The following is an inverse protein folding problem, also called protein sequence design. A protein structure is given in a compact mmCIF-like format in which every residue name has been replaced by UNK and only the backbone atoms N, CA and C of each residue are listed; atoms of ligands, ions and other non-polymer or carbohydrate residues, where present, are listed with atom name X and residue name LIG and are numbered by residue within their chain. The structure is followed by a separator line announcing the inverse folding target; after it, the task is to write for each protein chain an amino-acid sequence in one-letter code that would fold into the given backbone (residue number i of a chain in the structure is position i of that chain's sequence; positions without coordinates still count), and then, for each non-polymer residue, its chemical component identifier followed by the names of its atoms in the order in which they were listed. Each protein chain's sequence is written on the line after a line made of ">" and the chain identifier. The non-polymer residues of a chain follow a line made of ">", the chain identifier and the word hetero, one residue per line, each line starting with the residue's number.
data_IF_079426149239
#
_entry.id   IF_079426149239
#
_cell.length_a   1.000
_cell.length_b   1.000
_cell.length_c   1.000
_cell.angle_alpha   90.00
_cell.angle_beta   90.00
_cell.angle_gamma   90.00
#
_symmetry.space_group_name_H-M   'P 1'
#
loop_
_entity.id
_entity.type
_entity.pdbx_description
1 polymer ?
#
# COMPACT_ATOMS: atom_id res chain seq x y z
N UNK A 1 -26.45 -10.52 4.33
CA UNK A 1 -25.54 -10.15 4.59
C UNK A 1 -25.81 -9.80 6.33
N UNK A 2 -24.77 -10.42 7.21
CA UNK A 2 -24.92 -10.37 8.71
C UNK A 2 -24.32 -8.93 8.98
N UNK A 3 -24.52 -9.04 10.10
CA UNK A 3 -24.26 -7.10 10.60
C UNK A 3 -22.97 -6.79 10.59
N UNK A 4 -21.84 -7.72 11.47
CA UNK A 4 -20.50 -7.46 11.76
C UNK A 4 -19.67 -8.04 10.90
N UNK A 5 -18.35 -7.40 10.70
CA UNK A 5 -17.22 -7.75 9.83
C UNK A 5 -16.46 -7.23 10.71
N UNK A 6 -15.14 -7.86 10.34
CA UNK A 6 -13.97 -7.63 11.02
C UNK A 6 -12.18 -7.50 9.89
N UNK A 7 -11.60 -6.36 9.55
CA UNK A 7 -10.63 -6.65 9.14
C UNK A 7 -9.57 -6.36 9.53
N UNK A 8 -8.60 -6.88 9.27
CA UNK A 8 -7.27 -6.96 9.74
C UNK A 8 -5.81 -6.76 9.11
N UNK A 9 -5.24 -6.11 9.42
CA UNK A 9 -4.01 -5.49 8.89
C UNK A 9 -2.66 -5.91 9.43
N UNK A 10 -2.09 -6.44 8.73
CA UNK A 10 -1.04 -7.73 9.27
C UNK A 10 -0.16 -6.74 8.75
N UNK A 11 0.93 -6.24 9.44
CA UNK A 11 2.08 -5.77 9.59
C UNK A 11 3.34 -6.50 10.25
N UNK A 12 4.39 -6.05 10.10
CA UNK A 12 5.43 -7.19 10.41
C UNK A 12 5.74 -6.60 12.50
N UNK A 13 5.30 -5.87 12.50
CA UNK A 13 5.83 -5.37 13.97
C UNK A 13 4.25 -5.43 14.48
N UNK A 14 3.08 -5.06 14.19
CA UNK A 14 1.86 -4.84 15.09
C UNK A 14 0.70 -5.29 13.87
N UNK A 15 -0.36 -5.99 14.19
CA UNK A 15 -1.52 -6.23 13.15
C UNK A 15 -2.65 -5.36 14.32
N UNK A 16 -3.11 -4.35 12.96
CA UNK A 16 -4.20 -3.51 13.21
C UNK A 16 -5.17 -4.44 13.17
N UNK A 17 -6.76 -4.18 13.55
CA UNK A 17 -7.72 -4.97 13.66
C UNK A 17 -9.30 -3.71 14.07
N UNK A 18 -9.80 -4.11 13.22
CA UNK A 18 -10.90 -3.58 13.48
C UNK A 18 -12.11 -4.09 13.24
N UNK A 19 -13.45 -3.50 14.24
CA UNK A 19 -14.49 -4.48 14.28
C UNK A 19 -15.33 -3.33 13.52
N UNK A 20 -16.64 -3.47 12.26
CA UNK A 20 -16.86 -2.96 11.36
C UNK A 20 -18.50 -3.55 11.60
N UNK A 21 -19.58 -2.45 11.43
CA UNK A 21 -20.63 -2.98 10.66
C UNK A 21 -20.66 -3.26 9.08
N UNK A 22 -21.14 -3.99 8.68
CA UNK A 22 -20.92 -4.62 7.38
C UNK A 22 -21.53 -3.32 6.25
N UNK A 23 -21.83 -2.25 6.35
CA UNK A 23 -22.42 -0.78 6.06
C UNK A 23 -21.31 0.43 6.22
N UNK A 24 -19.94 -0.14 6.31
CA UNK A 24 -18.72 0.45 6.31
C UNK A 24 -18.44 1.68 7.84
N UNK A 25 -19.51 1.45 8.54
CA UNK A 25 -19.09 1.95 9.94
C UNK A 25 -17.95 1.13 10.76
N UNK A 26 -17.18 1.45 10.69
CA UNK A 26 -16.25 1.67 12.27
C UNK A 26 -16.09 1.52 13.04
N UNK A 27 -16.76 0.43 13.89
CA UNK A 27 -17.27 0.13 15.10
C UNK A 27 -16.05 0.84 16.59
N UNK A 28 -14.96 -0.02 16.66
CA UNK A 28 -14.00 -0.41 17.36
C UNK A 28 -12.23 -0.32 16.04
N UNK A 29 -11.32 0.11 16.77
CA UNK A 29 -9.99 -0.47 16.15
C UNK A 29 -8.97 -1.00 17.28
N UNK A 30 -8.45 -1.71 17.03
CA UNK A 30 -7.30 -1.70 18.04
C UNK A 30 -5.59 -2.18 17.60
N UNK A 31 -4.89 -2.05 17.99
CA UNK A 31 -3.60 -2.84 17.46
C UNK A 31 -3.17 -4.19 18.84
N UNK A 32 -2.62 -5.35 18.23
CA UNK A 32 -1.96 -6.35 18.55
C UNK A 32 -0.83 -6.72 18.14
N UNK A 33 0.80 -7.06 19.03
CA UNK A 33 1.98 -7.46 18.71
C UNK A 33 1.94 -8.31 17.17
N UNK A 34 2.68 -8.60 16.57
CA UNK A 34 3.07 -8.97 15.65
C UNK A 34 4.03 -10.17 16.15
N UNK A 35 3.86 -11.32 16.22
CA UNK A 35 4.96 -12.27 16.94
C UNK A 35 5.45 -12.47 15.82
N UNK A 36 6.60 -12.15 15.34
CA UNK A 36 7.45 -12.88 14.26
C UNK A 36 8.61 -13.87 14.90
N UNK A 37 8.28 -14.13 15.97
CA UNK A 37 9.41 -15.25 16.75
C UNK A 37 9.37 -16.76 16.02
N UNK A 38 10.22 -17.45 15.81
CA UNK A 38 10.13 -18.76 15.56
C UNK A 38 9.35 -18.97 14.39
N UNK A 39 9.85 -18.05 13.27
CA UNK A 39 9.02 -17.96 11.41
C UNK A 39 7.64 -17.57 11.76
N UNK A 40 6.99 -16.69 12.80
CA UNK A 40 5.49 -16.57 12.65
C UNK A 40 4.70 -17.37 13.00
N UNK A 41 5.04 -18.56 13.67
CA UNK A 41 4.52 -19.45 13.94
C UNK A 41 3.28 -19.37 14.37
N UNK A 42 2.96 -18.23 15.72
CA UNK A 42 1.78 -17.61 16.20
C UNK A 42 0.60 -16.68 15.82
N UNK A 43 1.47 -16.09 14.53
CA UNK A 43 0.55 -14.90 13.95
C UNK A 43 -0.68 -15.17 13.89
N UNK A 44 -1.41 -16.40 13.44
CA UNK A 44 -2.59 -17.04 13.05
C UNK A 44 -3.67 -16.67 14.52
N UNK A 45 -2.78 -17.47 15.60
CA UNK A 45 -3.50 -17.81 16.88
C UNK A 45 -3.44 -16.97 17.59
N UNK A 46 -2.65 -15.32 17.20
CA UNK A 46 -2.97 -14.50 18.26
C UNK A 46 -3.70 -13.51 17.43
N UNK A 47 -4.29 -14.14 16.34
CA UNK A 47 -5.01 -13.24 15.09
C UNK A 47 -6.36 -13.72 15.51
N UNK A 48 -6.88 -14.91 15.99
CA UNK A 48 -8.04 -15.74 15.83
C UNK A 48 -8.22 -15.43 17.57
N UNK A 49 -7.18 -15.43 18.75
CA UNK A 49 -7.49 -14.91 20.35
C UNK A 49 -8.28 -13.36 20.20
N UNK A 50 -7.70 -12.45 19.40
CA UNK A 50 -7.83 -10.75 19.29
C UNK A 50 -9.18 -10.46 18.40
N UNK A 51 -9.73 -11.56 17.82
CA UNK A 51 -10.64 -11.59 17.05
C UNK A 51 -11.86 -11.94 17.90
N UNK A 52 -11.42 -13.50 18.53
CA UNK A 52 -12.74 -14.24 19.56
C UNK A 52 -12.74 -13.19 21.00
N UNK A 53 -11.88 -12.74 21.49
CA UNK A 53 -11.65 -11.93 22.62
C UNK A 53 -12.61 -10.90 22.55
N UNK A 54 -12.63 -10.15 20.97
CA UNK A 54 -13.63 -8.98 21.29
C UNK A 54 -14.77 -10.00 20.66
N UNK A 55 -15.11 -10.75 20.40
CA UNK A 55 -16.25 -10.97 19.93
C UNK A 55 -17.00 -11.23 21.18
N UNK A 56 -16.57 -11.87 22.09
CA UNK A 56 -17.01 -12.08 23.85
C UNK A 56 -17.50 -11.07 24.44
N UNK A 57 -15.96 -10.27 24.48
CA UNK A 57 -16.22 -8.30 25.01
C UNK A 57 -17.77 -8.09 24.42
N UNK A 58 -18.02 -8.25 23.08
CA UNK A 58 -19.64 -7.39 22.64
C UNK A 58 -20.38 -8.21 22.36
N UNK A 59 -20.10 -9.33 23.54
CA UNK A 59 -21.77 -10.37 23.22
C UNK A 59 -21.69 -11.33 21.78
N UNK A 60 -21.02 -10.97 20.48
CA UNK A 60 -21.06 -11.21 19.50
C UNK A 60 -21.03 -12.65 18.95
N UNK A 61 -22.42 -13.36 18.43
CA UNK A 61 -22.37 -14.30 18.17
C UNK A 61 -21.75 -14.99 16.64
N UNK A 62 -21.33 -15.92 16.45
CA UNK A 62 -20.69 -16.20 15.11
C UNK A 62 -21.74 -16.11 13.85
N UNK A 63 -23.08 -16.24 14.31
CA UNK A 63 -24.00 -15.78 13.37
C UNK A 63 -24.62 -14.63 12.86
N UNK A 64 -23.94 -13.45 13.61
CA UNK A 64 -23.57 -12.13 13.67
C UNK A 64 -22.68 -11.54 12.37
N UNK A 65 -21.38 -12.65 12.14
CA UNK A 65 -20.17 -11.93 12.15
C UNK A 65 -20.37 -12.29 10.30
N UNK A 66 -20.37 -11.26 9.40
CA UNK A 66 -20.37 -12.09 8.07
C UNK A 66 -19.14 -12.68 7.74
N UNK A 67 -17.84 -12.01 8.10
CA UNK A 67 -16.42 -12.92 7.70
C UNK A 67 -15.56 -11.85 8.39
N UNK A 68 -14.40 -12.05 8.47
CA UNK A 68 -13.26 -11.55 9.18
C UNK A 68 -11.82 -11.31 7.62
N UNK A 69 -11.59 -10.55 7.22
CA UNK A 69 -11.10 -10.24 6.17
C UNK A 69 -9.78 -9.67 6.21
N UNK A 70 -8.74 -9.85 5.72
CA UNK A 70 -6.55 -10.24 6.35
C UNK A 70 -6.03 -9.49 5.16
N UNK A 71 -5.48 -8.00 5.48
CA UNK A 71 -4.31 -7.97 4.66
C UNK A 71 -2.67 -8.16 4.77
N UNK A 72 -2.43 -9.03 4.17
CA UNK A 72 -0.76 -9.43 4.57
C UNK A 72 0.29 -8.94 3.49
N UNK A 73 1.28 -8.89 3.84
CA UNK A 73 2.14 -8.42 2.73
C UNK A 73 2.92 -9.53 1.99
N UNK A 74 2.98 -9.12 1.02
CA UNK A 74 3.55 -10.17 -0.86
C UNK A 74 2.07 -10.35 -1.15
N UNK A 75 2.12 -11.82 -1.77
CA UNK A 75 1.67 -11.95 -3.21
C UNK A 75 0.43 -13.00 -2.12
N UNK A 76 -0.81 -12.93 -2.65
CA UNK A 76 -2.30 -13.91 -2.45
C UNK A 76 -2.90 -14.24 -3.78
N UNK A 77 -2.67 -15.63 -3.31
CA UNK A 77 -3.69 -17.00 -4.24
C UNK A 77 -5.28 -16.70 -4.04
N UNK A 78 -5.73 -16.63 -4.53
CA UNK A 78 -7.70 -17.18 -4.94
C UNK A 78 -8.30 -16.27 -3.53
N UNK A 79 -7.33 -15.18 -2.79
CA UNK A 79 -8.12 -14.26 -1.56
C UNK A 79 -7.74 -16.06 -0.37
N UNK A 80 -6.64 -16.77 0.01
CA UNK A 80 -6.20 -17.55 1.01
C UNK A 80 -5.09 -17.82 1.11
N UNK A 81 -4.12 -18.08 0.12
CA UNK A 81 -3.18 -19.01 0.55
C UNK A 81 -2.03 -17.35 0.22
N UNK A 82 -1.17 -17.39 1.21
CA UNK A 82 0.32 -16.80 1.15
C UNK A 82 1.44 -17.52 0.80
N UNK A 83 1.76 -17.67 -0.59
CA UNK A 83 2.67 -18.84 -1.42
C UNK A 83 4.00 -18.69 -1.24
N UNK A 84 4.74 -17.45 -0.80
CA UNK A 84 5.70 -17.10 -0.60
C UNK A 84 6.27 -17.04 0.78
N UNK A 85 7.43 -16.84 1.33
CA UNK A 85 7.91 -16.20 2.80
C UNK A 85 7.94 -14.74 2.70
N UNK A 86 7.73 -14.29 3.95
CA UNK A 86 7.34 -12.87 4.24
C UNK A 86 8.56 -12.47 4.79
N UNK A 87 9.39 -12.21 4.55
CA UNK A 87 10.79 -11.68 5.54
C UNK A 87 10.36 -10.78 6.56
N UNK A 88 9.70 -9.59 6.29
CA UNK A 88 9.02 -8.91 7.42
C UNK A 88 8.34 -9.52 8.40
N UNK A 89 7.99 -10.70 8.43
CA UNK A 89 7.17 -11.52 8.86
C UNK A 89 7.89 -12.43 9.61
N UNK A 90 9.41 -11.99 10.26
CA UNK A 90 10.19 -13.29 10.39
C UNK A 90 10.27 -14.35 9.98
N UNK A 91 9.53 -14.96 8.20
CA UNK A 91 9.92 -15.40 7.58
C UNK A 91 8.67 -16.71 7.07
N UNK A 92 7.33 -16.17 7.94
CA UNK A 92 5.93 -16.67 7.76
C UNK A 92 5.76 -16.67 6.12
N UNK A 93 4.95 -17.40 6.35
CA UNK A 93 4.53 -18.11 4.98
C UNK A 93 4.39 -18.78 4.34
N UNK A 94 3.58 -19.65 3.25
CA UNK A 94 3.20 -20.93 2.75
C UNK A 94 2.45 -21.67 3.38
N UNK A 95 1.13 -20.41 3.84
CA UNK A 95 0.15 -20.94 4.46
C UNK A 95 -1.44 -20.72 4.43
N UNK A 96 -2.46 -21.31 3.57
CA UNK A 96 -3.77 -21.46 3.82
C UNK A 96 -4.35 -20.50 4.87
N UNK A 97 -3.95 -19.54 4.92
CA UNK A 97 -4.45 -18.24 5.77
C UNK A 97 -5.80 -18.04 5.91
N UNK A 98 -6.81 -18.71 4.78
CA UNK A 98 -7.93 -18.68 4.97
C UNK A 98 -8.81 -19.41 6.01
N UNK A 99 -7.66 -21.05 5.19
CA UNK A 99 -8.71 -22.05 5.96
C UNK A 99 -8.63 -22.23 7.53
N UNK A 100 -6.99 -21.77 7.81
CA UNK A 100 -6.46 -22.29 8.98
C UNK A 100 -6.96 -21.02 10.05
N UNK A 101 -7.24 -19.85 9.35
CA UNK A 101 -7.56 -19.02 10.62
C UNK A 101 -9.47 -19.03 10.81
N UNK A 102 -10.15 -19.36 9.52
CA UNK A 102 -11.53 -20.34 9.72
C UNK A 102 -11.65 -21.14 10.59
N UNK A 103 -11.12 -22.32 10.46
CA UNK A 103 -10.73 -23.15 11.07
C UNK A 103 -10.72 -22.50 12.68
N UNK A 104 -9.65 -21.92 13.18
CA UNK A 104 -9.62 -21.05 14.69
C UNK A 104 -10.67 -20.64 15.13
N UNK A 105 -11.75 -19.17 13.99
CA UNK A 105 -12.55 -18.88 14.54
C UNK A 105 -13.91 -19.78 14.55
N UNK A 106 -13.66 -20.94 14.48
CA UNK A 106 -15.16 -22.00 14.65
C UNK A 106 -16.34 -21.76 13.30
N UNK A 107 -15.62 -21.53 11.77
CA UNK A 107 -15.90 -21.72 10.77
C UNK A 107 -16.57 -19.98 10.18
N UNK A 108 -15.87 -19.22 10.69
CA UNK A 108 -16.30 -18.06 10.09
C UNK A 108 -15.37 -18.03 9.16
N UNK A 109 -16.25 -17.09 8.22
CA UNK A 109 -15.67 -16.67 6.38
C UNK A 109 -14.30 -16.00 6.90
N UNK A 110 -13.32 -16.18 6.23
CA UNK A 110 -12.07 -15.46 5.90
C UNK A 110 -11.65 -15.46 4.48
N UNK A 111 -11.27 -13.98 4.16
CA UNK A 111 -10.40 -13.70 3.20
C UNK A 111 -9.45 -13.06 3.49
N UNK A 112 -8.63 -13.56 2.52
CA UNK A 112 -7.06 -12.89 2.39
C UNK A 112 -6.67 -11.93 1.33
N UNK A 113 -5.99 -10.84 1.14
CA UNK A 113 -5.21 -10.06 0.36
C UNK A 113 -4.52 -9.36 0.55
N UNK A 114 -3.46 -9.03 -0.27
CA UNK A 114 -2.19 -8.34 -0.36
C UNK A 114 -2.50 -7.08 0.47
N UNK A 115 -1.63 -6.69 1.04
CA UNK A 115 -1.84 -5.30 2.09
C UNK A 115 -1.70 -3.63 1.06
N UNK A 116 -1.38 -3.56 0.07
CA UNK A 116 -1.19 -2.44 -1.24
C UNK A 116 -2.74 -2.98 -1.70
N UNK A 117 -3.19 -4.38 -2.14
CA UNK A 117 -4.69 -4.15 -2.78
C UNK A 117 -5.84 -4.17 -1.71
N UNK A 118 -5.76 -4.26 -0.76
CA UNK A 118 -6.56 -4.16 0.42
C UNK A 118 -6.57 -2.55 0.16
N UNK A 119 -5.82 -1.78 1.34
CA UNK A 119 -5.81 -0.57 0.81
C UNK A 119 -6.56 -0.08 -0.19
N UNK A 120 -6.15 0.11 -1.40
CA UNK A 120 -6.78 0.08 -2.44
C UNK A 120 -8.28 -0.27 -2.37
N UNK A 121 -8.57 -1.07 -1.95
CA UNK A 121 -10.18 -1.60 -1.73
C UNK A 121 -10.81 -0.77 -0.89
N UNK A 122 -10.05 0.14 0.53
CA UNK A 122 -10.12 0.38 1.25
C UNK A 122 -10.82 1.67 1.09
N UNK A 123 -9.81 2.46 0.08
CA UNK A 123 -10.22 4.60 -0.58
C UNK A 123 -10.97 4.12 -1.62
N UNK A 124 -11.44 2.97 -2.47
CA UNK A 124 -12.67 2.94 -3.36
C UNK A 124 -13.89 2.58 -2.66
N UNK A 125 -13.98 2.01 -1.08
CA UNK A 125 -15.29 1.60 -1.00
C UNK A 125 -15.42 3.33 -0.11
N UNK A 126 -14.62 3.62 0.93
CA UNK A 126 -15.06 4.64 2.02
C UNK A 126 -13.81 5.86 2.28
N UNK A 127 -12.84 5.67 0.86
CA UNK A 127 -11.80 6.60 0.75
C UNK A 127 -11.83 7.54 -0.28
N UNK A 128 -10.63 8.29 -1.04
CA UNK A 128 -10.61 9.05 -1.77
C UNK A 128 -11.42 9.04 -3.38
N UNK A 129 -11.41 7.14 -3.65
CA UNK A 129 -11.78 7.24 -4.68
C UNK A 129 -13.29 6.78 -4.53
N UNK A 130 -14.35 6.63 -3.33
CA UNK A 130 -15.61 6.22 -3.43
C UNK A 130 -16.28 6.68 -4.24
N UNK A 131 -16.83 5.71 -4.82
CA UNK A 131 -17.94 5.81 -5.97
C UNK A 131 -17.49 5.69 -7.72
N UNK A 132 -15.73 5.43 -7.27
CA UNK A 132 -15.17 5.17 -8.62
C UNK A 132 -15.12 3.64 -8.84
N UNK A 133 -15.05 2.48 -10.05
CA UNK A 133 -15.10 1.47 -10.48
C UNK A 133 -14.23 0.65 -10.77
N UNK A 134 -12.99 1.87 -11.50
CA UNK A 134 -11.69 1.54 -11.52
C UNK A 134 -11.04 2.47 -11.06
N UNK A 135 -9.66 2.01 -10.08
CA UNK A 135 -8.93 3.14 -9.64
C UNK A 135 -7.33 2.56 -9.23
N UNK A 136 -6.43 3.18 -9.11
CA UNK A 136 -5.03 2.70 -8.87
C UNK A 136 -4.31 3.65 -7.63
N UNK A 137 -4.48 2.28 -6.38
CA UNK A 137 -3.47 3.21 -5.35
C UNK A 137 -2.14 3.29 -5.68
N UNK A 138 -1.49 3.41 -5.51
CA UNK A 138 0.08 3.98 -5.17
C UNK A 138 0.30 4.36 -3.50
N UNK A 139 1.63 3.51 -3.22
CA UNK A 139 1.77 3.74 -1.42
C UNK A 139 3.28 4.42 -1.64
N UNK A 140 3.57 5.64 -0.96
CA UNK A 140 4.81 5.91 -1.11
C UNK A 140 5.49 5.82 0.40
N UNK A 141 5.92 4.31 0.65
CA UNK A 141 6.70 4.12 1.92
C UNK A 141 7.65 3.82 1.88
N UNK A 142 8.40 3.08 2.80
CA UNK A 142 9.89 2.18 2.25
C UNK A 142 10.48 1.83 1.42
N UNK A 143 9.60 1.23 0.41
CA UNK A 143 9.35 0.79 -0.44
C UNK A 143 8.14 1.83 -1.47
N UNK A 144 7.64 0.94 -2.94
CA UNK A 144 6.21 1.68 -3.51
C UNK A 144 5.56 0.48 -4.31
N UNK A 145 4.34 0.50 -3.17
CA UNK A 145 3.09 -0.73 -3.44
C UNK A 145 2.32 -0.14 -4.49
N UNK A 146 1.56 -1.36 -4.60
CA UNK A 146 0.01 -0.20 -5.95
C UNK A 146 -0.64 -1.52 -5.45
N UNK A 147 -1.77 -0.94 -5.41
CA UNK A 147 -3.15 -1.72 -5.92
C UNK A 147 -3.98 -1.35 -6.72
N UNK A 148 -4.02 -2.27 -7.68
CA UNK A 148 -5.28 -2.39 -9.35
C UNK A 148 -6.89 -2.71 -8.98
N UNK A 149 -7.58 -1.74 -9.45
CA UNK A 149 -9.00 -2.31 -9.26
C UNK A 149 -9.61 -1.93 -10.73
N UNK A 150 -10.54 -3.06 -11.40
CA UNK A 150 -10.70 -2.88 -12.17
C UNK A 150 -12.03 -3.42 -12.63
N UNK A 151 -13.28 -2.52 -13.01
CA UNK A 151 -14.86 -2.62 -13.02
C UNK A 151 -15.23 -3.19 -11.14
N UNK A 152 -14.30 -2.61 -9.98
CA UNK A 152 -14.84 -3.19 -8.67
C UNK A 152 -13.89 -4.67 -8.48
N UNK A 153 -13.14 -4.97 -8.80
CA UNK A 153 -12.17 -6.26 -8.55
C UNK A 153 -10.77 -5.68 -8.72
N UNK A 154 -10.20 -6.52 -7.79
CA UNK A 154 -8.76 -6.35 -7.30
C UNK A 154 -8.41 -7.26 -8.56
N UNK A 155 -6.74 -6.83 -9.25
CA UNK A 155 -6.23 -7.75 -10.22
C UNK A 155 -4.69 -8.21 -9.34
N UNK A 156 -5.48 -9.32 -9.13
CA UNK A 156 -4.23 -9.88 -8.34
C UNK A 156 -2.94 -10.76 -9.42
N UNK A 157 -3.80 -11.17 -10.56
CA UNK A 157 -3.14 -11.76 -11.61
C UNK A 157 -2.79 -13.18 -11.32
N UNK A 158 -2.66 -13.65 -12.16
CA UNK A 158 -2.15 -14.99 -12.38
C UNK A 158 -1.19 -15.99 -11.14
N UNK A 159 -0.02 -15.30 -10.64
CA UNK A 159 0.89 -15.66 -10.27
C UNK A 159 0.79 -14.66 -8.46
N UNK A 160 -0.17 -13.79 -8.55
CA UNK A 160 -0.32 -13.14 -7.40
C UNK A 160 0.04 -11.62 -7.88
N UNK A 161 0.86 -11.06 -8.74
CA UNK A 161 1.62 -10.28 -8.66
C UNK A 161 1.35 -9.10 -9.14
N UNK A 162 -0.35 -9.02 -9.60
CA UNK A 162 -0.96 -7.88 -10.10
C UNK A 162 -0.77 -6.42 -8.88
N UNK A 163 -0.15 -5.35 -9.53
CA UNK A 163 -0.61 -4.06 -8.85
C UNK A 163 1.03 -4.12 -8.16
N UNK A 164 1.82 -4.54 -8.61
CA UNK A 164 3.79 -4.54 -8.12
C UNK A 164 4.07 -3.77 -9.09
N UNK A 165 3.28 -2.52 -8.95
CA UNK A 165 3.76 -1.16 -9.53
C UNK A 165 5.22 -0.39 -9.57
N UNK A 166 5.60 -0.73 -8.35
CA UNK A 166 6.55 -0.44 -7.36
C UNK A 166 8.21 -1.06 -8.28
N UNK A 167 7.78 -2.03 -8.83
CA UNK A 167 8.81 -3.30 -9.91
C UNK A 167 8.32 -2.88 -11.45
N UNK A 168 7.89 -1.82 -11.80
CA UNK A 168 8.27 -1.26 -13.17
C UNK A 168 9.25 -0.60 -13.14
N UNK A 169 10.01 -0.89 -14.33
CA UNK A 169 11.58 -0.80 -15.16
C UNK A 169 11.32 0.46 -15.17
N UNK A 170 11.73 1.76 -14.81
CA UNK A 170 11.83 3.21 -15.52
C UNK A 170 12.90 2.95 -15.74
N UNK A 171 14.29 2.85 -15.59
CA UNK A 171 15.61 3.13 -15.87
C UNK A 171 16.26 2.16 -16.31
N UNK A 172 16.78 1.56 -17.80
CA UNK A 172 17.78 0.77 -17.94
C UNK A 172 18.82 0.50 -17.79
N UNK A 173 19.30 1.82 -17.38
CA UNK A 173 20.91 2.29 -17.40
C UNK A 173 21.03 2.01 -16.19
N UNK A 174 19.88 2.08 -15.00
CA UNK A 174 20.26 1.96 -13.59
C UNK A 174 21.36 0.56 -13.16
N UNK A 175 22.13 0.71 -12.40
CA UNK A 175 23.17 -0.72 -12.22
C UNK A 175 23.10 -1.19 -10.40
N UNK A 176 22.64 -0.33 -10.11
CA UNK A 176 21.87 -0.34 -8.02
C UNK A 176 21.07 -1.94 -8.47
N UNK A 177 21.09 -3.05 -7.38
CA UNK A 177 20.10 -4.09 -7.70
C UNK A 177 18.85 -3.45 -6.52
N UNK A 178 17.69 -3.77 -7.30
CA UNK A 178 16.50 -3.42 -6.44
C UNK A 178 16.49 -4.61 -5.22
N UNK A 179 15.62 -4.55 -4.43
CA UNK A 179 15.02 -5.57 -3.19
C UNK A 179 14.58 -7.04 -4.00
N UNK A 180 13.82 -6.87 -5.00
CA UNK A 180 13.49 -7.69 -6.25
C UNK A 180 14.57 -8.47 -6.91
N UNK A 181 15.37 -8.17 -7.12
CA UNK A 181 16.73 -8.46 -7.75
C UNK A 181 16.60 -7.86 -8.99
N UNK A 182 15.60 -7.33 -9.43
CA UNK A 182 16.25 -6.13 -11.02
C UNK A 182 16.82 -5.14 -10.85
N UNK A 183 16.68 -4.43 -11.89
CA UNK A 183 18.12 -3.03 -11.65
C UNK A 183 16.27 -2.17 -12.40
N UNK A 184 16.59 -0.54 -11.98
CA UNK A 184 15.83 0.79 -12.67
C UNK A 184 14.52 0.66 -12.56
N UNK A 185 13.85 -0.22 -11.07
CA UNK A 185 12.81 -0.23 -10.38
C UNK A 185 11.90 0.80 -10.30
N UNK A 186 10.19 1.33 -10.30
CA UNK A 186 10.52 2.68 -9.57
C UNK A 186 10.69 3.12 -8.22
N UNK A 187 10.56 1.89 -7.44
CA UNK A 187 10.83 1.83 -5.90
C UNK A 187 12.13 2.12 -5.85
N UNK A 188 13.23 2.44 -6.66
CA UNK A 188 14.32 2.83 -6.27
C UNK A 188 14.72 4.48 -6.73
N UNK A 189 13.92 5.04 -7.07
CA UNK A 189 13.72 6.61 -7.18
C UNK A 189 12.57 7.05 -6.99
N UNK A 190 10.75 6.21 -6.44
CA UNK A 190 9.97 7.25 -6.16
C UNK A 190 9.84 6.36 -4.66
N UNK A 191 9.95 6.04 -4.27
CA UNK A 191 9.97 5.69 -2.01
C UNK A 191 10.45 6.37 -1.66
N UNK A 192 10.54 6.45 -0.10
CA UNK A 192 11.17 7.15 0.63
C UNK A 192 12.48 7.05 0.69
N UNK A 193 13.15 5.46 0.95
CA UNK A 193 14.48 5.62 0.76
C UNK A 193 14.92 5.79 -1.15
N UNK A 194 14.00 5.46 -1.35
CA UNK A 194 14.48 6.16 -3.15
C UNK A 194 15.39 7.52 -3.34
N UNK A 195 14.31 8.72 -2.90
CA UNK A 195 14.10 9.76 -2.91
C UNK A 195 15.57 10.26 -1.96
N UNK A 196 15.90 9.45 -1.11
CA UNK A 196 17.49 9.89 -0.25
C UNK A 196 18.48 9.04 -1.03
N UNK A 197 18.33 8.22 -1.70
CA UNK A 197 19.37 7.55 -2.46
C UNK A 197 19.84 8.26 -3.47
N UNK A 198 18.76 8.90 -3.93
CA UNK A 198 18.72 9.53 -4.86
C UNK A 198 19.16 10.95 -4.89
N UNK A 199 18.97 11.49 -3.64
CA UNK A 199 18.98 12.94 -3.28
C UNK A 199 20.80 12.98 -2.51
N UNK A 200 21.22 11.91 -1.75
CA UNK A 200 22.44 12.03 -1.66
C UNK A 200 23.41 11.75 -2.75
N UNK A 201 23.29 11.04 -3.73
CA UNK A 201 23.72 11.07 -5.26
C UNK A 201 24.31 12.21 -5.91
N UNK A 202 22.71 12.90 -6.23
CA UNK A 202 22.69 14.09 -6.43
C UNK A 202 23.65 15.63 -6.00
N UNK A 203 23.52 15.61 -4.19
CA UNK A 203 24.92 16.00 -3.59
C UNK A 203 26.63 15.59 -3.84
N UNK A 204 26.77 14.12 -4.69
CA UNK A 204 28.16 14.12 -4.61
C UNK A 204 28.54 14.50 -6.17
N UNK A 205 27.13 14.75 -7.33
CA UNK A 205 27.86 15.13 -7.99
C UNK A 205 27.51 16.76 -8.53
N UNK A 206 27.03 17.28 -7.48
CA UNK A 206 27.72 18.38 -7.33
C UNK A 206 28.06 18.83 -6.05
N UNK A 207 29.23 19.11 -5.76
CA UNK A 207 29.91 19.29 -4.48
C UNK A 207 29.95 21.04 -4.42
N UNK A 208 29.69 21.67 -5.20
CA UNK A 208 30.05 23.06 -5.52
C UNK A 208 28.51 24.07 -4.79
N UNK A 209 27.38 23.14 -4.96
CA UNK A 209 26.22 23.57 -5.04
C UNK A 209 25.62 23.64 -3.52
N UNK A 210 25.12 25.26 -3.38
CA UNK A 210 24.88 24.98 -2.07
C UNK A 210 23.48 24.17 -1.77
N UNK A 211 23.65 23.48 -0.46
CA UNK A 211 22.36 22.59 -0.12
C UNK A 211 22.17 22.38 1.64
N UNK A 212 20.76 22.54 1.92
CA UNK A 212 21.06 22.71 3.17
C UNK A 212 21.05 21.35 3.66
N UNK A 213 20.86 19.57 3.16
CA UNK A 213 20.81 18.83 3.65
C UNK A 213 22.51 18.13 3.62
N UNK A 214 23.39 19.12 3.20
CA UNK A 214 25.04 18.46 2.62
C UNK A 214 25.30 18.31 4.32
N UNK A 215 25.76 17.38 4.23
CA UNK A 215 26.75 16.76 6.06
C UNK A 215 25.87 16.65 7.06
N UNK A 216 24.87 16.33 6.81
CA UNK A 216 23.45 15.78 7.81
C UNK A 216 22.83 14.60 7.23
N UNK A 217 23.14 13.95 8.45
CA UNK A 217 21.61 13.00 7.80
C UNK A 217 20.28 12.73 7.40
N UNK A 218 19.31 12.44 6.70
CA UNK A 218 18.27 13.14 6.26
C UNK A 218 17.18 11.77 5.97
N UNK A 219 16.09 12.64 6.29
CA UNK A 219 15.51 11.60 5.73
C UNK A 219 14.36 12.34 4.43
N UNK A 220 13.50 11.22 3.99
CA UNK A 220 12.42 11.82 2.49
C UNK A 220 12.08 13.17 3.08
N UNK A 221 11.46 13.28 4.01
CA UNK A 221 10.83 14.32 4.53
C UNK A 221 11.65 15.58 4.54
N UNK A 222 12.78 15.45 4.92
CA UNK A 222 13.48 16.33 4.56
C UNK A 222 13.88 17.29 3.72
N UNK A 223 14.14 16.10 2.31
CA UNK A 223 14.36 16.42 1.12
C UNK A 223 12.86 17.46 0.46
N UNK A 224 12.01 17.06 1.11
CA UNK A 224 10.43 18.00 0.14
C UNK A 224 10.24 19.30 0.85
N UNK A 225 11.26 18.84 2.36
CA UNK A 225 10.88 20.51 3.39
C UNK A 225 12.13 21.35 3.07
N UNK A 226 12.89 20.90 2.44
CA UNK A 226 14.20 21.69 2.22
C UNK A 226 13.95 22.21 0.49
N UNK A 227 12.98 21.47 -0.29
CA UNK A 227 12.73 21.40 -1.57
C UNK A 227 11.45 23.11 -1.35
N UNK A 228 10.83 22.73 -0.45
CA UNK A 228 9.52 23.61 -0.16
C UNK A 228 10.37 25.16 0.47
N UNK A 229 11.06 25.08 1.06
CA UNK A 229 12.04 26.31 1.55
C UNK A 229 13.17 26.49 0.54
N UNK A 230 13.17 26.70 -0.89
CA UNK A 230 14.01 26.75 -1.85
C UNK A 230 15.21 26.25 -1.96
N UNK A 231 15.57 25.56 -1.46
CA UNK A 231 16.69 24.41 -1.87
C UNK A 231 16.71 23.88 -3.35
N UNK A 232 17.67 24.46 -4.27
CA UNK A 232 18.03 23.97 -5.37
C UNK A 232 17.72 22.63 -5.48
N UNK A 233 18.66 22.16 -5.20
CA UNK A 233 19.30 20.47 -5.16
C UNK A 233 17.89 19.81 -4.91
N UNK A 234 17.56 19.73 -3.57
CA UNK A 234 15.99 19.63 -3.30
C UNK A 234 15.24 19.54 -4.18
N UNK A 235 15.01 20.68 -4.43
CA UNK A 235 13.82 20.76 -5.41
C UNK A 235 13.86 20.52 -7.32
N UNK A 236 15.24 19.70 -7.41
CA UNK A 236 15.46 19.16 -8.58
C UNK A 236 15.12 17.68 -8.13
N UNK A 237 15.92 17.32 -6.89
CA UNK A 237 15.42 15.81 -6.86
C UNK A 237 13.83 15.50 -6.74
N UNK A 238 13.24 16.33 -6.17
CA UNK A 238 11.57 16.18 -6.13
C UNK A 238 11.11 16.29 -7.96
N UNK A 239 11.62 17.06 -8.64
CA UNK A 239 10.99 17.50 -10.28
C UNK A 239 11.47 15.74 -10.50
N UNK A 240 12.98 15.19 -10.87
CA UNK A 240 12.94 14.00 -10.96
C UNK A 240 12.56 12.95 -10.47
N UNK A 241 12.26 12.94 -9.22
CA UNK A 241 11.19 12.26 -8.54
C UNK A 241 9.71 11.96 -9.17
N UNK A 242 9.34 12.93 -9.17
CA UNK A 242 7.73 13.14 -9.76
C UNK A 242 7.94 13.13 -11.16
N UNK A 243 8.87 13.21 -12.33
CA UNK A 243 9.03 12.80 -13.58
C UNK A 243 8.55 11.60 -13.51
N UNK A 244 9.75 10.92 -12.94
CA UNK A 244 9.83 9.47 -12.63
C UNK A 244 8.49 9.14 -12.11
N UNK A 245 7.91 8.76 -11.55
CA UNK A 245 6.61 8.55 -10.87
C UNK A 245 5.08 8.98 -12.10
N UNK A 246 5.54 9.78 -12.15
CA UNK A 246 4.59 10.41 -13.43
C UNK A 246 4.66 9.89 -14.86
N UNK A 247 5.77 9.58 -15.46
CA UNK A 247 5.89 8.36 -16.59
C UNK A 247 4.99 7.36 -15.99
N UNK A 248 5.45 6.51 -14.88
CA UNK A 248 5.08 5.34 -14.47
C UNK A 248 3.38 5.54 -14.20
N UNK A 249 2.96 6.53 -13.89
CA UNK A 249 1.51 6.47 -13.28
C UNK A 249 1.05 6.93 -14.79
N UNK A 250 1.48 7.25 -15.82
CA UNK A 250 0.74 7.22 -17.63
C UNK A 250 1.20 5.99 -18.51
N UNK A 251 2.09 4.91 -17.73
CA UNK A 251 2.38 3.69 -18.52
C UNK A 251 0.61 2.98 -17.69
N UNK A 252 0.57 3.40 -16.37
CA UNK A 252 -0.29 2.53 -16.09
C UNK A 252 -1.63 3.04 -16.27
N UNK A 253 -1.56 3.90 -16.90
CA UNK A 253 -3.23 4.70 -17.20
C UNK A 253 -3.58 4.05 -18.53
N UNK A 254 -2.24 3.98 -19.39
CA UNK A 254 -2.52 3.56 -20.30
C UNK A 254 -2.87 2.09 -20.43
N UNK A 255 -2.44 1.24 -19.90
CA UNK A 255 -2.70 -0.12 -19.46
C UNK A 255 -4.45 -0.70 -18.98
N UNK A 256 -4.55 0.20 -17.74
CA UNK A 256 -5.71 -0.09 -17.01
C UNK A 256 -6.55 1.06 -17.58
N UNK A 257 -6.83 2.31 -17.85
CA UNK A 257 -7.82 2.88 -18.31
C UNK A 257 -8.58 3.67 -16.71
N UNK A 258 -7.94 3.94 -15.67
CA UNK A 258 -8.41 4.21 -14.40
C UNK A 258 -9.39 5.50 -14.39
N UNK A 259 -10.47 5.49 -13.72
CA UNK A 259 -11.02 6.95 -12.80
C UNK A 259 -10.24 7.64 -12.30
N UNK A 260 -9.07 7.15 -11.38
CA UNK A 260 -8.47 8.11 -10.57
C UNK A 260 -7.15 7.61 -9.66
N UNK A 261 -6.28 7.88 -9.81
CA UNK A 261 -4.63 7.22 -8.85
C UNK A 261 -5.29 8.02 -7.48
N UNK A 262 -4.73 7.54 -6.68
CA UNK A 262 -4.61 7.53 -5.13
C UNK A 262 -3.14 7.39 -4.76
N UNK A 263 -2.22 8.62 -4.25
CA UNK A 263 -1.41 8.35 -3.52
C UNK A 263 -1.68 8.54 -2.24
N UNK A 264 -1.27 7.61 -1.14
CA UNK A 264 -0.71 7.58 -0.16
C UNK A 264 0.56 6.92 0.72
N UNK A 265 0.93 6.72 1.93
CA UNK A 265 2.38 6.32 2.36
C UNK A 265 2.67 8.02 2.86
N UNK A 266 3.87 7.46 3.34
CA UNK A 266 4.42 8.80 4.01
C UNK A 266 5.26 9.88 3.63
N UNK A 267 5.60 9.77 2.50
CA UNK A 267 6.11 10.42 1.44
C UNK A 267 4.86 11.63 0.60
N UNK A 268 3.56 11.40 0.85
CA UNK A 268 2.57 11.53 -0.07
C UNK A 268 1.98 12.85 1.24
N UNK A 269 2.38 12.77 2.50
CA UNK A 269 2.43 13.68 3.34
C UNK A 269 3.31 15.03 2.94
N UNK A 270 4.19 15.33 2.02
CA UNK A 270 4.82 16.27 1.32
C UNK A 270 3.21 17.18 1.12
N UNK A 271 2.43 16.83 0.61
CA UNK A 271 1.49 17.52 -0.32
C UNK A 271 1.51 18.17 -1.35
N UNK A 272 1.36 19.49 -1.18
CA UNK A 272 1.43 19.72 -2.92
C UNK A 272 2.61 19.88 -3.86
N UNK A 273 4.02 20.17 -2.91
CA UNK A 273 5.40 19.70 -3.24
C UNK A 273 5.44 18.61 -4.10
N UNK A 274 4.67 18.18 -3.26
CA UNK A 274 5.17 16.49 -4.39
C UNK A 274 3.65 16.75 -5.53
N UNK A 275 2.21 16.81 -5.14
CA UNK A 275 0.84 16.71 -6.49
C UNK A 275 1.07 17.66 -7.07
N UNK A 276 1.53 19.13 -7.09
CA UNK A 276 1.61 19.38 -8.54
C UNK A 276 2.36 19.19 -9.50
N UNK A 277 4.12 18.85 -9.12
CA UNK A 277 4.39 18.69 -10.12
C UNK A 277 4.24 17.43 -10.93
N UNK A 278 3.48 16.55 -9.96
CA UNK A 278 3.56 15.07 -10.74
C UNK A 278 2.43 15.06 -11.36
N UNK A 279 0.93 16.10 -11.17
CA UNK A 279 0.04 16.22 -12.19
C UNK A 279 0.94 16.87 -13.09
N UNK A 280 1.86 17.40 -13.50
CA UNK A 280 2.04 18.55 -14.77
C UNK A 280 3.03 17.38 -15.65
N UNK A 281 3.57 16.33 -14.92
CA UNK A 281 4.79 15.33 -15.11
C UNK A 281 4.03 14.87 -15.94
N UNK A 282 2.74 14.09 -15.00
CA UNK A 282 2.02 12.93 -15.35
C UNK A 282 1.18 12.78 -16.80
N UNK A 283 1.14 14.52 -17.34
CA UNK A 283 0.39 14.72 -18.40
C UNK A 283 0.98 15.14 -19.38
N UNK A 284 2.47 15.27 -19.66
CA UNK A 284 3.67 14.95 -20.74
C UNK A 284 3.37 13.57 -21.01
N UNK A 285 3.21 12.56 -20.36
CA UNK A 285 3.66 10.78 -20.17
C UNK A 285 1.92 10.70 -20.89
N UNK A 286 1.07 10.75 -20.38
CA UNK A 286 -0.29 10.46 -20.79
C UNK A 286 -0.72 10.69 -21.76
N UNK A 287 -1.32 9.47 -22.23
CA UNK A 287 -2.39 9.28 -23.75
C UNK A 287 -3.75 10.18 -23.60
N UNK A 288 -3.31 10.98 -24.98
CA UNK A 288 -4.69 11.85 -25.06
C UNK A 288 -5.74 11.67 -24.07
N UNK A 289 -6.40 10.45 -23.74
CA UNK A 289 -7.83 10.60 -23.61
C UNK A 289 -7.68 10.31 -21.57
N UNK A 290 -6.53 9.78 -21.71
CA UNK A 290 -6.19 9.76 -20.09
C UNK A 290 -5.74 10.81 -19.53
N UNK A 291 -5.11 12.06 -19.99
CA UNK A 291 -4.16 12.96 -19.33
C UNK A 291 -5.20 13.44 -17.94
N UNK A 292 -6.36 13.97 -18.11
CA UNK A 292 -7.34 14.59 -17.04
C UNK A 292 -7.27 13.55 -15.96
N UNK A 293 -6.99 12.32 -15.85
CA UNK A 293 -7.10 11.52 -14.55
C UNK A 293 -6.57 12.09 -13.50
N UNK A 294 -7.55 12.31 -12.98
CA UNK A 294 -7.24 13.04 -11.37
C UNK A 294 -5.81 11.63 -10.76
N UNK A 295 -5.52 13.05 -9.33
CA UNK A 295 -4.16 12.46 -9.09
C UNK A 295 -4.12 12.26 -7.78
N UNK A 296 -5.00 12.31 -6.37
CA UNK A 296 -5.56 12.61 -5.12
C UNK A 296 -4.30 12.02 -4.14
N UNK A 297 -4.78 12.81 -3.16
CA UNK A 297 -3.93 11.92 -2.17
C UNK A 297 -4.99 11.07 -1.35
N UNK A 298 -4.35 10.07 -0.89
CA UNK A 298 -5.23 8.69 -0.25
C UNK A 298 -5.65 9.37 1.05
N UNK A 299 -7.25 9.22 1.73
CA UNK A 299 -7.61 9.72 2.27
C UNK A 299 -8.08 9.03 4.06
N UNK A 300 -7.93 7.62 3.89
CA UNK A 300 -7.89 6.66 4.84
C UNK A 300 -6.59 6.34 5.91
N UNK A 301 -5.66 6.58 4.88
CA UNK A 301 -4.45 6.89 6.00
C UNK A 301 -3.66 5.22 5.96
N UNK A 302 -3.37 5.41 7.57
CA UNK A 302 -2.81 3.89 8.13
C UNK A 302 -4.39 3.08 8.39
N UNK A 303 -5.75 3.70 8.20
CA UNK A 303 -6.43 2.82 8.35
C UNK A 303 -7.49 1.98 6.93
N UNK A 304 -6.52 2.47 5.79
CA UNK A 304 -7.12 1.51 4.57
C UNK A 304 -7.33 0.47 4.54
N UNK A 305 -6.33 -0.17 5.21
CA UNK A 305 -5.87 -2.19 5.09
C UNK A 305 -7.12 -2.36 6.19
N UNK A 306 -7.44 -2.01 7.00
CA UNK A 306 -8.93 -2.25 7.83
C UNK A 306 -9.70 -2.22 7.23
N UNK A 307 -10.09 -1.05 6.12
CA UNK A 307 -11.32 -0.63 5.92
C UNK A 307 -11.39 -1.86 4.68
N UNK A 308 -10.59 -1.87 3.79
CA UNK A 308 -10.42 -2.82 2.99
C UNK A 308 -10.04 -3.92 2.69
N UNK A 309 -9.98 -4.71 3.57
CA UNK A 309 -9.81 -6.10 4.52
C UNK A 309 -11.96 -6.59 4.48
N UNK A 310 -12.24 -5.40 5.30
CA UNK A 310 -13.98 -5.75 5.39
C UNK A 310 -14.38 -5.49 3.90
N UNK A 311 -13.51 -4.42 3.10
CA UNK A 311 -14.45 -5.02 1.20
C UNK A 311 -14.65 -6.01 1.19
N UNK A 312 -13.50 -6.57 1.35
CA UNK A 312 -13.18 -8.23 0.66
C UNK A 312 -14.50 -9.20 1.11
N UNK A 313 -14.79 -8.83 1.94
CA UNK A 313 -16.13 -9.85 2.60
C UNK A 313 -17.02 -9.20 2.48
N UNK A 314 -17.50 -8.04 2.09
CA UNK A 314 -19.06 -7.50 1.88
C UNK A 314 -18.86 -7.03 0.35
N UNK A 315 -18.08 -6.91 -0.14
CA UNK A 315 -18.13 -6.29 -1.55
C UNK A 315 -18.28 -7.75 -2.71
N UNK A 316 -18.62 -8.80 -2.16
CA UNK A 316 -19.25 -10.00 -3.22
C UNK A 316 -20.66 -9.87 -3.17
#
# INVERSE_FOLDING_TARGET
>A
MKEYAFGIDLGGTTAKIGLFKTTGELLEKWEVPTDTSNAGEHILENLAAAVQGKMQEKGLAAAQVEGVGVGVPGPVLDSRIVPIICANLGGWGKHNVAEELSTMLGGIRVLVGNDANVAALGEIWMGAAKGCRSAVMVTLGTGVGGGVIVNGKVIDGTHGAGGEIGHITVNRHETAVCGCGKHGCLEQYSSATGVVRCMKKLLDENPDTPCTLRGTEFAAKDVFDAARNGDALAAREVDEMTDTLGMALATIAATVDPEMFMVGGGVSRAGEVLFAPLREHFKVYAFKSCRETPIVPAILGNDAGIYGSVRLIVGE
#
